data_IF_816272856002
#
_entry.id   IF_816272856002
#
_cell.length_a   1.000
_cell.length_b   1.000
_cell.length_c   1.000
_cell.angle_alpha   90.00
_cell.angle_beta   90.00
_cell.angle_gamma   90.00
#
_symmetry.space_group_name_H-M   'P 1'
#
loop_
_entity.id
_entity.type
_entity.pdbx_description
1 polymer ?
#
# COMPACT_ATOMS: atom_id res chain seq x y z
N UNK A 1 13.50 3.76 8.15
CA UNK A 1 12.82 4.42 6.70
C UNK A 1 11.72 5.20 6.99
N UNK A 2 12.05 6.09 6.16
CA UNK A 2 11.33 7.14 6.11
C UNK A 2 9.97 7.08 4.67
N UNK A 3 9.06 7.24 4.89
CA UNK A 3 7.82 7.34 3.89
C UNK A 3 7.45 8.41 3.66
N UNK A 4 7.33 9.30 2.35
CA UNK A 4 7.06 10.23 2.72
C UNK A 4 5.61 10.74 2.52
N UNK A 5 4.92 11.27 3.07
CA UNK A 5 3.59 10.96 3.28
C UNK A 5 2.69 11.53 1.34
N UNK A 6 1.67 11.07 1.25
CA UNK A 6 0.62 11.23 0.12
C UNK A 6 0.34 12.79 -0.44
N UNK A 7 0.92 13.31 -0.89
CA UNK A 7 0.55 14.92 -1.15
C UNK A 7 -0.42 15.19 -2.25
N UNK A 8 -0.98 15.91 -1.84
CA UNK A 8 -2.15 16.29 -3.09
C UNK A 8 -1.85 16.05 -4.70
N UNK A 9 -0.74 16.23 -4.78
CA UNK A 9 -0.01 16.37 -6.72
C UNK A 9 0.13 14.97 -6.94
N UNK A 10 0.78 14.21 -5.54
CA UNK A 10 1.01 13.28 -6.06
C UNK A 10 -0.43 12.06 -6.46
N UNK A 11 -1.46 12.54 -5.43
CA UNK A 11 -2.67 11.96 -5.18
C UNK A 11 -3.59 11.80 -6.96
N UNK A 12 -3.37 13.40 -6.86
CA UNK A 12 -4.13 14.01 -8.79
C UNK A 12 -3.02 13.36 -9.85
N UNK A 13 -2.15 13.19 -9.74
CA UNK A 13 -1.18 12.60 -10.79
C UNK A 13 -1.17 10.57 -10.85
N UNK A 14 -1.28 10.78 -9.91
CA UNK A 14 -1.00 8.75 -9.80
C UNK A 14 -2.40 7.93 -10.45
N UNK A 15 -2.68 7.13 -11.36
CA UNK A 15 -3.21 6.58 -11.78
C UNK A 15 -4.13 5.53 -10.53
N UNK A 16 -2.84 4.64 -10.32
CA UNK A 16 -2.88 3.59 -9.16
C UNK A 16 -3.87 4.60 -7.62
N UNK A 17 -2.95 5.70 -7.44
CA UNK A 17 -3.72 6.01 -6.13
C UNK A 17 -4.89 6.46 -6.28
N UNK A 18 -5.28 7.22 -7.05
CA UNK A 18 -7.13 6.91 -7.95
C UNK A 18 -7.91 5.57 -7.43
N UNK A 19 -7.25 4.74 -8.62
CA UNK A 19 -8.24 3.58 -8.06
C UNK A 19 -8.19 2.94 -6.81
N UNK A 20 -7.25 3.28 -5.71
CA UNK A 20 -7.14 2.44 -4.57
C UNK A 20 -7.86 3.52 -3.83
N UNK A 21 -8.11 4.96 -3.83
CA UNK A 21 -8.88 5.64 -2.85
C UNK A 21 -10.15 4.79 -2.62
N UNK A 22 -10.59 5.30 -1.75
CA UNK A 22 -11.77 4.84 -0.99
C UNK A 22 -12.26 3.17 -1.02
N UNK A 23 -11.14 2.15 -1.57
CA UNK A 23 -11.33 0.49 -1.78
C UNK A 23 -10.97 -0.08 -0.68
N UNK A 24 -11.77 -0.87 -0.21
CA UNK A 24 -11.61 -1.73 0.97
C UNK A 24 -11.23 -3.23 0.99
N UNK A 25 -10.83 -3.27 1.34
CA UNK A 25 -9.66 -5.08 1.08
C UNK A 25 -9.92 -5.74 2.34
N UNK A 26 -9.62 -7.58 2.01
CA UNK A 26 -9.25 -8.08 3.05
C UNK A 26 -7.27 -7.74 3.48
N UNK A 27 -7.11 -8.21 4.80
CA UNK A 27 -5.49 -8.22 4.67
C UNK A 27 -5.17 -9.09 6.03
N UNK A 28 -4.70 -10.46 5.28
CA UNK A 28 -4.86 -11.38 6.64
C UNK A 28 -5.28 -12.17 6.85
N UNK A 29 -6.62 -12.64 6.39
CA UNK A 29 -7.85 -12.58 6.70
C UNK A 29 -8.98 -11.98 7.02
N UNK A 30 -8.09 -10.45 8.00
CA UNK A 30 -9.12 -9.53 8.42
C UNK A 30 -9.72 -8.84 7.52
N UNK A 31 -10.90 -8.35 7.54
CA UNK A 31 -11.89 -7.13 6.68
C UNK A 31 -10.90 -5.54 7.09
N UNK A 32 -11.63 -5.11 6.44
CA UNK A 32 -11.43 -3.38 7.21
C UNK A 32 -10.38 -3.20 6.89
N UNK A 33 -9.43 -3.16 5.53
CA UNK A 33 -7.88 -3.07 5.02
C UNK A 33 -8.48 -1.58 4.12
N UNK A 34 -8.98 -0.46 4.69
CA UNK A 34 -9.40 0.39 4.15
C UNK A 34 -8.21 1.46 3.78
N UNK A 35 -8.09 2.08 2.43
CA UNK A 35 -7.55 3.31 1.65
C UNK A 35 -8.26 4.54 1.54
N UNK A 36 -8.23 5.24 2.38
CA UNK A 36 -8.61 6.80 2.30
C UNK A 36 -7.86 7.84 1.43
N UNK A 37 -8.35 8.50 1.63
CA UNK A 37 -7.95 10.23 1.25
C UNK A 37 -6.58 10.81 1.72
N UNK A 38 -5.79 11.56 1.49
CA UNK A 38 -4.66 11.63 2.12
C UNK A 38 -4.04 10.89 2.64
N UNK A 39 -3.96 9.70 2.52
CA UNK A 39 -3.13 9.06 3.09
C UNK A 39 -3.52 8.51 3.87
N UNK A 40 -4.85 8.47 4.67
CA UNK A 40 -5.25 7.47 5.72
C UNK A 40 -5.62 5.96 5.26
N UNK A 41 -5.07 5.06 6.29
CA UNK A 41 -5.40 4.01 6.45
C UNK A 41 -6.32 3.40 7.51
N UNK A 42 -7.18 2.87 7.09
CA UNK A 42 -8.14 2.12 8.27
C UNK A 42 -7.39 0.70 8.04
N UNK A 43 -7.54 -0.05 9.22
CA UNK A 43 -6.60 -1.63 9.22
C UNK A 43 -7.95 -2.17 10.35
N UNK A 44 -7.92 -3.37 10.66
CA UNK A 44 -8.32 -4.18 11.94
C UNK A 44 -7.57 -3.86 13.50
N UNK A 45 -6.44 -2.97 13.07
CA UNK A 45 -5.69 -2.88 14.60
C UNK A 45 -5.26 -1.45 14.74
N UNK A 46 -6.06 -0.42 14.42
CA UNK A 46 -6.39 0.79 14.28
C UNK A 46 -5.60 1.39 12.90
N UNK A 47 -5.15 2.76 12.85
CA UNK A 47 -5.27 3.38 11.90
C UNK A 47 -4.02 3.86 11.40
N UNK A 48 -3.35 3.73 9.84
CA UNK A 48 -2.67 4.08 9.43
C UNK A 48 -2.30 4.47 8.38
N UNK A 49 -1.27 4.89 7.71
CA UNK A 49 -0.67 5.58 6.59
C UNK A 49 -0.55 4.76 5.23
N UNK A 50 -1.28 5.63 4.15
CA UNK A 50 -0.55 4.73 2.93
C UNK A 50 0.04 5.86 1.67
N UNK A 51 0.37 5.72 0.67
CA UNK A 51 0.94 6.30 -0.38
C UNK A 51 1.72 5.74 -1.61
N UNK A 52 2.19 6.20 -2.49
CA UNK A 52 3.25 5.82 -3.23
C UNK A 52 4.74 5.21 -3.04
N UNK A 53 5.07 4.26 -2.90
CA UNK A 53 6.43 3.46 -2.98
C UNK A 53 7.17 4.56 -3.62
N UNK A 54 8.61 5.28 -3.19
CA UNK A 54 9.54 5.76 -4.13
C UNK A 54 10.14 4.87 -5.08
N UNK A 55 10.67 5.12 -6.12
CA UNK A 55 11.12 4.91 -7.59
C UNK A 55 12.41 4.01 -7.18
N UNK A 56 13.15 4.04 -6.25
CA UNK A 56 14.36 3.88 -5.64
C UNK A 56 14.03 2.73 -4.13
N UNK A 57 13.15 1.98 -4.33
CA UNK A 57 13.00 1.38 -2.92
C UNK A 57 13.91 0.39 -2.63
N UNK A 58 14.18 0.26 -1.52
CA UNK A 58 15.59 -0.54 -0.58
C UNK A 58 15.38 -1.89 -1.23
N UNK A 59 16.59 -2.38 -0.98
CA UNK A 59 16.79 -4.06 -1.55
C UNK A 59 15.62 -5.44 -1.32
N UNK A 60 15.02 -5.23 -0.32
CA UNK A 60 13.59 -5.72 0.18
C UNK A 60 12.78 -5.31 0.17
N UNK A 61 12.34 -5.12 -1.53
CA UNK A 61 11.09 -4.79 -2.25
C UNK A 61 10.04 -6.12 -2.94
N UNK A 62 9.15 -5.36 -3.40
CA UNK A 62 8.39 -6.70 -3.91
C UNK A 62 9.20 -6.12 -5.48
N UNK A 63 9.54 -7.43 -6.66
CA UNK A 63 10.33 -6.88 -7.93
C UNK A 63 8.96 -6.13 -8.52
N UNK A 64 7.94 -6.05 -8.64
CA UNK A 64 6.74 -5.85 -9.03
C UNK A 64 6.95 -4.21 -8.61
N UNK A 65 7.65 -3.53 -7.85
CA UNK A 65 7.72 -2.62 -7.19
C UNK A 65 8.83 -1.11 -8.34
N UNK A 66 9.79 -2.37 -8.66
CA UNK A 66 10.82 -1.70 -9.93
C UNK A 66 10.32 -0.61 -10.97
N UNK A 67 10.84 -0.05 -11.13
CA UNK A 67 10.52 1.20 -12.28
C UNK A 67 10.12 0.68 -13.64
N UNK A 68 9.57 0.83 -14.38
CA UNK A 68 8.63 2.08 -14.53
C UNK A 68 7.16 1.52 -13.70
N UNK A 69 6.94 0.94 -12.90
CA UNK A 69 5.94 0.30 -12.23
C UNK A 69 5.15 1.26 -10.86
N UNK A 70 4.20 1.30 -10.35
CA UNK A 70 4.12 2.00 -9.34
C UNK A 70 3.27 1.39 -8.35
N UNK A 71 3.85 1.61 -7.02
CA UNK A 71 3.23 0.49 -5.72
C UNK A 71 2.62 1.52 -4.72
N UNK A 72 1.84 0.92 -4.06
CA UNK A 72 1.64 1.70 -2.98
C UNK A 72 2.50 1.02 -2.17
N UNK A 73 2.24 2.30 -0.61
CA UNK A 73 3.35 1.51 0.52
C UNK A 73 1.82 1.79 1.60
N UNK A 74 1.97 0.78 2.73
CA UNK A 74 1.16 0.76 3.93
C UNK A 74 2.02 0.98 4.97
N UNK A 75 2.05 1.74 6.07
CA UNK A 75 2.35 2.07 7.45
C UNK A 75 1.50 1.90 8.53
N UNK A 76 1.68 1.08 9.41
CA UNK A 76 0.31 0.97 10.55
C UNK A 76 1.18 -0.46 11.42
N UNK A 77 0.87 -0.39 12.66
CA UNK A 77 1.36 -0.80 13.71
C UNK A 77 2.68 -0.77 13.71
N UNK A 78 3.48 0.20 13.46
CA UNK A 78 4.75 0.32 13.19
C UNK A 78 6.05 -0.49 12.00
N UNK A 79 4.93 -1.00 11.36
CA UNK A 79 5.37 -2.32 10.49
C UNK A 79 4.81 -1.02 8.61
N UNK A 80 6.06 -1.49 7.85
CA UNK A 80 6.23 -0.92 6.24
C UNK A 80 6.18 -2.38 5.60
N UNK A 81 4.58 -1.32 4.64
CA UNK A 81 4.61 -3.02 3.56
C UNK A 81 4.74 -2.59 2.28
N UNK A 82 5.19 -2.77 1.42
CA UNK A 82 4.98 -2.88 -0.37
C UNK A 82 4.18 -3.07 -0.36
N UNK A 83 2.97 -2.40 -1.69
CA UNK A 83 1.71 -3.13 -1.73
C UNK A 83 1.66 -3.11 -3.67
N UNK A 84 1.76 -4.28 -4.49
CA UNK A 84 1.25 -4.59 -5.47
C UNK A 84 -0.21 -4.74 -5.68
N UNK A 85 -0.93 -4.39 -6.18
CA UNK A 85 -2.25 -4.41 -7.10
C UNK A 85 -2.13 -5.18 -8.31
N UNK A 86 -2.66 -6.14 -7.67
CA UNK A 86 -3.81 -7.81 -9.17
C UNK A 86 -5.16 -7.12 -8.66
N UNK A 87 -5.50 -5.75 -9.78
CA UNK A 87 -6.88 -4.87 -10.00
C UNK A 87 -7.39 -6.44 -11.19
N UNK A 88 -8.68 -6.74 -10.96
CA UNK A 88 -9.53 -5.90 -9.66
C UNK A 88 -9.68 -6.21 -8.57
N UNK A 89 -9.31 -7.70 -8.35
CA UNK A 89 -9.85 -8.69 -6.76
C UNK A 89 -8.81 -8.52 -5.82
N UNK A 90 -6.99 -8.85 -6.47
CA UNK A 90 -5.81 -8.87 -5.48
C UNK A 90 -5.29 -7.98 -4.97
N UNK A 91 -4.35 -7.92 -4.26
CA UNK A 91 -2.76 -7.40 -3.96
C UNK A 91 -1.96 -8.78 -3.48
N UNK A 92 -0.61 -8.29 -3.43
CA UNK A 92 0.02 -8.45 -2.85
C UNK A 92 0.60 -7.34 -1.45
N UNK A 93 1.31 -7.75 -0.43
CA UNK A 93 1.63 -6.84 0.76
C UNK A 93 3.24 -8.19 0.57
N UNK A 94 3.98 -6.84 0.91
CA UNK A 94 5.09 -7.53 1.61
C UNK A 94 5.56 -6.72 2.49
N UNK A 95 6.51 -7.11 3.81
CA UNK A 95 6.41 -6.10 4.86
C UNK A 95 8.05 -6.12 4.85
N UNK A 96 8.52 -5.09 4.75
CA UNK A 96 10.24 -4.42 4.85
C UNK A 96 11.05 -4.72 5.73
N UNK A 97 10.65 -5.37 6.60
CA UNK A 97 11.11 -5.50 7.87
C UNK A 97 11.96 -7.34 7.73
N UNK A 98 11.25 -7.90 7.79
CA UNK A 98 11.56 -9.72 7.09
C UNK A 98 11.33 -10.42 5.64
N UNK A 99 10.45 -9.43 4.92
CA UNK A 99 9.64 -9.86 3.92
C UNK A 99 8.47 -10.98 3.79
N UNK A 100 7.59 -10.47 4.89
CA UNK A 100 6.56 -11.37 5.07
C UNK A 100 5.59 -10.65 3.98
N UNK A 101 5.11 -11.86 3.26
CA UNK A 101 4.35 -12.05 2.73
C UNK A 101 2.76 -12.49 2.48
N UNK A 102 1.76 -11.29 2.54
CA UNK A 102 0.50 -11.07 2.97
C UNK A 102 -0.60 -11.05 1.49
N UNK A 103 -1.29 -11.57 1.40
CA UNK A 103 -2.16 -11.45 0.12
C UNK A 103 -3.72 -10.80 0.80
N UNK A 104 -4.47 -9.77 0.08
CA UNK A 104 -5.91 -9.48 0.12
C UNK A 104 -6.71 -9.68 -1.19
N UNK A 105 -7.61 -9.40 -0.60
CA UNK A 105 -8.49 -9.46 -1.99
C UNK A 105 -9.60 -8.41 -1.72
N UNK A 106 -10.24 -8.17 -2.56
CA UNK A 106 -11.20 -7.40 -2.73
C UNK A 106 -12.52 -7.61 -1.73
N UNK A 107 -13.28 -6.80 -1.21
CA UNK A 107 -14.37 -6.95 -0.45
C UNK A 107 -15.74 -6.50 -1.49
#
# INVERSE_FOLDING_TARGET
>A
WYRAPLTKDLADRSALVKKAVGTSWTFAGHRTFTFHEGGRLRTPWGDGRWGLTPNNPPPKTVPACAAPAECLYADFSSNIHDISFQWPDRFTSVRLADGEIVRGAKL
#
